data_IF_658833370579
#
_entry.id   IF_658833370579
#
_cell.length_a   1.000
_cell.length_b   1.000
_cell.length_c   1.000
_cell.angle_alpha   90.00
_cell.angle_beta   90.00
_cell.angle_gamma   90.00
#
_symmetry.space_group_name_H-M   'P 1'
#
loop_
_entity.id
_entity.type
_entity.pdbx_description
1 polymer ?
#
# COMPACT_ATOMS: atom_id res chain seq x y z
N UNK A 1 21.20 -3.29 16.85
CA UNK A 1 20.38 -3.27 16.52
C UNK A 1 19.20 -3.63 15.62
N UNK A 2 17.96 -3.72 15.12
CA UNK A 2 17.17 -4.01 14.60
C UNK A 2 16.34 -4.01 13.35
N UNK A 3 15.65 -5.21 12.83
CA UNK A 3 15.41 -5.24 11.50
C UNK A 3 13.81 -3.80 11.43
N UNK A 4 13.15 -3.40 10.91
CA UNK A 4 12.54 -1.77 10.18
C UNK A 4 11.30 -2.89 10.48
N UNK A 5 10.02 -2.16 11.36
CA UNK A 5 8.87 -3.00 11.26
C UNK A 5 8.13 -2.02 10.59
N UNK A 6 8.55 -0.45 10.01
CA UNK A 6 7.50 0.34 9.28
C UNK A 6 8.62 1.36 8.55
N UNK A 7 8.35 2.19 7.74
CA UNK A 7 9.35 3.24 6.83
C UNK A 7 8.71 4.88 7.82
N UNK A 8 7.41 4.92 7.70
CA UNK A 8 7.17 6.25 8.43
C UNK A 8 8.01 6.63 9.60
N UNK A 9 8.35 5.78 10.72
CA UNK A 9 8.97 6.53 11.64
C UNK A 9 10.33 6.85 11.50
N UNK A 10 11.66 6.15 10.21
CA UNK A 10 12.36 6.33 9.75
C UNK A 10 12.15 7.92 9.20
N UNK A 11 11.15 8.04 8.24
CA UNK A 11 11.12 9.01 7.61
C UNK A 11 10.62 10.34 8.55
N UNK A 12 9.94 10.66 9.09
CA UNK A 12 9.70 11.01 10.32
C UNK A 12 10.87 11.89 10.99
N UNK A 13 12.24 10.59 11.28
CA UNK A 13 13.30 11.09 12.01
C UNK A 13 14.03 11.76 10.89
N UNK A 14 14.15 11.56 9.82
CA UNK A 14 14.29 12.31 8.37
C UNK A 14 14.19 13.36 8.71
N UNK A 15 12.77 13.60 8.20
CA UNK A 15 12.21 14.74 8.13
C UNK A 15 12.68 16.12 9.29
N UNK A 16 12.91 15.46 10.58
CA UNK A 16 12.52 16.03 11.95
C UNK A 16 14.09 16.22 12.39
N UNK A 17 15.37 15.05 11.60
CA UNK A 17 16.92 15.91 11.42
C UNK A 17 17.27 16.82 10.70
N UNK A 18 17.45 15.46 9.57
CA UNK A 18 18.58 15.84 8.09
C UNK A 18 17.67 16.89 7.10
N UNK A 19 16.40 17.46 7.35
CA UNK A 19 15.47 17.89 6.73
C UNK A 19 14.66 19.40 7.32
N UNK A 20 15.58 19.37 8.40
CA UNK A 20 14.90 19.98 9.58
C UNK A 20 14.70 21.74 8.77
N UNK A 21 15.93 22.28 8.17
CA UNK A 21 16.22 23.24 7.16
C UNK A 21 15.31 23.40 6.37
N UNK A 22 14.69 22.52 5.50
CA UNK A 22 13.33 22.57 4.40
C UNK A 22 12.10 22.88 4.71
N UNK A 23 11.66 23.85 3.95
CA UNK A 23 10.35 24.25 4.12
C UNK A 23 9.05 23.37 4.09
N UNK A 24 8.21 23.57 5.02
CA UNK A 24 6.79 22.54 4.72
C UNK A 24 5.99 23.43 4.03
N UNK A 25 5.27 22.36 3.02
CA UNK A 25 5.13 21.25 3.37
C UNK A 25 6.14 20.01 2.67
N UNK A 26 6.26 19.05 3.02
CA UNK A 26 7.04 18.23 2.13
C UNK A 26 6.43 17.16 1.97
N UNK A 27 6.65 16.65 0.69
CA UNK A 27 5.94 15.15 0.17
C UNK A 27 7.14 14.21 -0.21
N UNK A 28 7.41 13.07 0.56
CA UNK A 28 8.06 12.13 0.60
C UNK A 28 7.80 10.64 -0.01
N UNK A 29 8.68 10.32 -0.58
CA UNK A 29 8.43 8.34 -1.05
C UNK A 29 9.66 7.74 0.00
N UNK A 30 9.02 6.76 0.18
CA UNK A 30 10.24 5.80 0.23
C UNK A 30 9.43 4.16 -0.44
N UNK A 31 10.50 3.20 -0.82
CA UNK A 31 10.45 2.24 -1.19
C UNK A 31 11.19 1.07 -0.86
N UNK A 32 11.24 0.11 0.15
CA UNK A 32 11.80 -0.36 0.95
C UNK A 32 11.51 -2.03 1.53
N UNK A 33 11.97 -2.97 2.13
CA UNK A 33 11.09 -3.75 2.72
C UNK A 33 11.39 -3.44 4.20
N UNK A 34 10.13 -4.04 4.84
CA UNK A 34 9.78 -4.02 5.97
C UNK A 34 9.72 -5.33 6.72
N UNK A 35 9.60 -5.17 7.99
CA UNK A 35 10.00 -6.70 8.97
C UNK A 35 8.98 -7.07 9.89
N UNK A 36 8.26 -7.94 9.68
CA UNK A 36 6.90 -8.19 10.65
C UNK A 36 7.29 -9.78 11.12
N UNK A 37 6.88 -9.91 12.57
CA UNK A 37 6.79 -11.25 13.09
C UNK A 37 5.38 -11.68 12.99
N UNK A 38 4.75 -12.70 11.92
CA UNK A 38 4.29 -13.27 11.80
C UNK A 38 3.88 -14.60 12.23
N UNK A 39 2.10 -14.76 12.59
CA UNK A 39 2.33 -15.84 13.45
C UNK A 39 2.61 -17.29 12.15
N UNK A 40 3.20 -18.40 13.40
CA UNK A 40 3.86 -19.79 12.32
C UNK A 40 2.71 -20.03 11.13
N UNK A 41 2.91 -20.33 10.12
CA UNK A 41 1.46 -21.26 9.66
C UNK A 41 0.35 -19.97 8.82
N UNK A 42 1.09 -18.90 9.25
CA UNK A 42 -0.71 -17.74 8.80
C UNK A 42 -0.41 -17.25 7.56
N UNK A 43 0.49 -17.95 6.20
CA UNK A 43 0.77 -18.29 5.00
C UNK A 43 1.06 -15.90 4.71
N UNK A 44 1.74 -16.07 5.90
CA UNK A 44 2.00 -14.40 5.55
C UNK A 44 3.54 -14.28 5.67
N UNK A 45 4.36 -13.69 4.87
CA UNK A 45 6.05 -13.45 4.71
C UNK A 45 6.08 -12.34 5.36
N UNK A 46 7.60 -12.77 6.20
CA UNK A 46 7.99 -12.26 7.52
C UNK A 46 8.73 -10.39 7.08
N UNK A 47 9.11 -10.75 5.49
CA UNK A 47 9.72 -9.48 4.69
C UNK A 47 8.74 -9.22 3.79
N UNK A 48 8.18 -8.29 3.59
CA UNK A 48 7.95 -7.59 1.94
C UNK A 48 8.16 -6.08 1.61
N UNK A 49 7.66 -6.00 0.95
CA UNK A 49 8.27 -4.50 0.09
C UNK A 49 6.73 -3.57 0.35
N UNK A 50 7.53 -2.03 0.83
CA UNK A 50 6.08 -1.40 1.43
C UNK A 50 6.96 -0.38 0.81
N UNK A 51 5.71 0.47 -0.53
CA UNK A 51 6.22 1.50 -0.72
C UNK A 51 4.88 2.58 0.54
N UNK A 52 5.44 4.14 1.05
CA UNK A 52 5.55 4.53 1.37
C UNK A 52 4.90 6.13 0.55
N UNK A 53 4.40 6.89 1.20
CA UNK A 53 4.38 8.37 0.75
C UNK A 53 3.60 8.96 1.79
N UNK A 54 4.64 10.01 2.32
CA UNK A 54 4.35 10.99 3.77
C UNK A 54 4.56 12.66 2.71
N UNK A 55 2.78 13.32 3.58
CA UNK A 55 2.63 14.87 3.60
C UNK A 55 2.79 14.92 4.41
N UNK A 56 3.70 15.71 4.62
CA UNK A 56 4.74 16.61 6.14
C UNK A 56 4.27 18.03 6.48
N UNK A 57 3.29 18.43 7.07
CA UNK A 57 3.53 20.27 7.61
C UNK A 57 2.21 20.97 6.34
N UNK A 58 1.14 19.94 6.44
CA UNK A 58 -0.05 20.22 5.67
C UNK A 58 -1.21 20.87 6.51
N UNK A 59 -1.81 21.24 7.41
CA UNK A 59 -2.31 21.87 7.91
C UNK A 59 -4.02 21.58 7.88
N UNK A 60 -4.46 22.23 6.59
CA UNK A 60 -5.30 21.77 5.95
C UNK A 60 -5.99 20.34 5.60
N UNK A 61 -7.26 20.50 5.39
CA UNK A 61 -7.64 19.45 4.66
C UNK A 61 -7.10 18.85 3.03
N UNK A 62 -6.74 19.62 2.69
CA UNK A 62 -6.17 19.34 1.12
C UNK A 62 -5.14 18.09 1.70
N UNK A 63 -4.36 17.97 2.67
CA UNK A 63 -3.46 16.90 2.41
C UNK A 63 -3.64 15.95 2.75
N UNK A 64 -5.07 15.44 3.51
CA UNK A 64 -5.94 15.05 3.67
C UNK A 64 -6.50 13.94 3.05
N UNK A 65 -7.11 15.12 1.70
CA UNK A 65 -7.44 14.87 0.74
C UNK A 65 -6.75 14.34 -0.70
N UNK A 66 -5.51 14.89 -0.59
CA UNK A 66 -4.47 14.64 -2.12
C UNK A 66 -3.69 13.38 -0.88
N UNK A 67 -3.37 12.97 -0.07
CA UNK A 67 -3.33 11.52 0.77
C UNK A 67 -4.02 10.38 0.03
N UNK A 68 -5.51 10.93 0.31
CA UNK A 68 -6.64 9.76 0.23
C UNK A 68 -6.85 9.46 -1.34
N UNK A 69 -6.38 10.83 -2.28
CA UNK A 69 -7.02 10.47 -3.87
C UNK A 69 -5.77 9.64 -3.98
N UNK A 70 -4.14 9.74 -3.54
CA UNK A 70 -3.64 8.97 -3.88
C UNK A 70 -3.18 7.44 -4.05
N UNK A 71 -3.82 7.41 -2.37
CA UNK A 71 -4.32 6.00 -2.19
C UNK A 71 -5.24 5.48 -2.95
N UNK A 72 -6.52 5.70 -3.25
CA UNK A 72 -7.57 5.66 -4.31
C UNK A 72 -6.92 5.65 -5.89
N UNK A 73 -6.32 6.20 -6.07
CA UNK A 73 -5.71 6.26 -7.31
C UNK A 73 -4.73 4.66 -7.38
N UNK A 74 -3.88 4.91 -6.09
CA UNK A 74 -3.00 3.27 -6.27
C UNK A 74 -3.90 2.26 -6.54
N UNK A 75 -4.75 2.04 -5.54
CA UNK A 75 -5.83 1.04 -5.42
C UNK A 75 -6.07 0.70 -6.84
N UNK A 76 -6.64 1.83 -7.71
CA UNK A 76 -7.25 2.11 -9.04
C UNK A 76 -6.02 0.97 -9.92
N UNK A 77 -4.81 1.49 -9.60
CA UNK A 77 -3.79 1.00 -10.40
C UNK A 77 -3.33 -0.43 -10.47
N UNK A 78 -3.84 -1.02 -9.39
CA UNK A 78 -3.89 -2.36 -9.06
C UNK A 78 -5.17 -3.40 -9.47
N UNK A 79 -6.51 -2.59 -9.21
CA UNK A 79 -7.63 -3.39 -9.80
C UNK A 79 -8.68 -2.16 -9.36
N UNK A 80 -9.56 -2.13 -10.73
CA UNK A 80 -10.58 -1.30 -11.04
C UNK A 80 -11.74 -1.28 -9.78
N UNK A 81 -11.86 -2.60 -9.56
CA UNK A 81 -12.73 -3.12 -8.35
C UNK A 81 -12.27 -2.98 -6.79
N UNK A 82 -11.88 -1.79 -6.40
CA UNK A 82 -11.27 -1.41 -5.00
C UNK A 82 -12.36 -0.97 -4.08
N UNK A 83 -12.10 -1.07 -2.94
CA UNK A 83 -12.70 -0.29 -2.07
C UNK A 83 -11.65 0.56 -0.86
N UNK A 84 -12.06 1.51 -0.30
CA UNK A 84 -11.17 2.17 0.53
C UNK A 84 -12.23 2.54 1.54
N UNK A 85 -11.44 1.84 2.62
CA UNK A 85 -12.48 2.04 4.16
C UNK A 85 -11.87 3.19 4.53
N UNK A 86 -12.72 4.22 4.97
CA UNK A 86 -12.52 5.40 5.83
C UNK A 86 -12.90 5.64 7.25
N UNK A 87 -12.26 6.31 8.26
CA UNK A 87 -12.61 5.98 9.86
C UNK A 87 -11.95 7.46 10.49
N UNK A 88 -12.22 7.53 11.50
CA UNK A 88 -11.37 8.83 12.29
C UNK A 88 -11.13 7.98 13.96
N UNK A 89 -10.08 8.46 13.82
CA UNK A 89 -9.26 7.79 14.87
C UNK A 89 -9.71 8.36 16.61
N UNK A 90 -10.03 9.46 16.51
CA UNK A 90 -10.31 10.44 17.44
C UNK A 90 -12.32 10.04 17.96
N UNK A 91 -12.54 9.20 17.30
CA UNK A 91 -13.74 9.31 17.57
C UNK A 91 -13.58 7.52 18.42
N UNK A 92 -12.87 6.68 18.23
CA UNK A 92 -12.60 5.18 18.95
C UNK A 92 -12.09 5.90 20.12
N UNK A 93 -10.91 6.75 20.09
CA UNK A 93 -10.43 7.06 21.00
C UNK A 93 -11.02 7.83 22.55
N UNK A 94 -12.05 8.80 21.85
CA UNK A 94 -13.15 9.50 22.75
C UNK A 94 -13.53 8.63 23.57
N UNK A 95 -14.27 8.19 22.79
CA UNK A 95 -15.38 6.82 23.62
C UNK A 95 -14.72 5.82 24.15
N UNK A 96 -13.28 5.63 23.64
CA UNK A 96 -12.90 4.39 25.05
C UNK A 96 -12.09 5.09 26.27
N UNK A 97 -11.52 6.32 25.62
CA UNK A 97 -10.96 6.71 27.06
C UNK A 97 -12.18 7.75 28.01
N UNK A 98 -13.44 7.71 27.74
CA UNK A 98 -14.90 7.87 28.23
C UNK A 98 -15.32 7.04 29.11
N UNK A 99 -14.68 5.68 28.79
CA UNK A 99 -15.13 4.49 29.79
C UNK A 99 -14.47 4.44 31.44
N UNK A 100 -14.10 5.42 31.07
CA UNK A 100 -12.29 5.43 31.87
C UNK A 100 -12.11 3.91 32.69
N UNK A 101 -11.69 3.43 31.93
CA UNK A 101 -11.34 2.07 32.60
C UNK A 101 -9.87 2.24 33.03
N UNK A 102 -8.92 1.15 33.80
CA UNK A 102 -7.33 0.93 33.58
C UNK A 102 -7.30 0.40 31.98
N UNK A 103 -6.09 1.03 31.98
CA UNK A 103 -5.15 0.64 30.85
C UNK A 103 -5.32 -0.77 29.92
N UNK A 104 -5.17 -1.78 30.61
CA UNK A 104 -5.27 -3.06 30.63
C UNK A 104 -6.66 -3.30 30.10
N UNK A 105 -7.27 -2.82 30.56
CA UNK A 105 -8.60 -3.32 30.05
C UNK A 105 -9.58 -2.18 28.45
N UNK A 106 -8.26 -1.20 28.25
CA UNK A 106 -8.65 -0.17 27.11
C UNK A 106 -7.62 -0.92 25.81
N UNK A 107 -6.70 -1.61 26.35
CA UNK A 107 -6.30 -2.51 25.15
C UNK A 107 -6.71 -3.47 24.77
N UNK A 108 -7.49 -3.76 25.64
CA UNK A 108 -8.18 -5.28 25.29
C UNK A 108 -9.72 -4.82 24.40
N UNK A 109 -10.10 -4.01 24.94
CA UNK A 109 -11.40 -3.28 23.98
C UNK A 109 -10.83 -2.50 22.83
N UNK A 110 -9.63 -2.54 22.58
CA UNK A 110 -8.74 -2.14 21.09
C UNK A 110 -8.61 -3.11 20.71
N UNK A 111 -8.09 -4.48 21.31
CA UNK A 111 -7.84 -5.36 20.39
C UNK A 111 -9.07 -6.35 19.81
N UNK A 112 -10.21 -6.06 20.78
CA UNK A 112 -11.07 -6.91 20.56
C UNK A 112 -11.86 -6.47 19.34
N UNK A 113 -11.97 -5.02 18.99
CA UNK A 113 -12.02 -4.23 17.80
C UNK A 113 -11.10 -4.69 16.61
N UNK A 114 -10.82 -4.50 16.65
CA UNK A 114 -9.10 -4.31 15.54
C UNK A 114 -9.52 -5.49 15.12
N UNK A 115 -9.87 -7.45 16.00
CA UNK A 115 -9.91 -8.45 15.87
C UNK A 115 -11.32 -8.83 15.16
N UNK A 116 -12.23 -7.55 15.43
CA UNK A 116 -13.59 -8.09 15.34
C UNK A 116 -14.20 -8.98 15.73
N UNK A 117 -14.04 -8.90 16.98
CA UNK A 117 -14.29 -10.08 18.17
C UNK A 117 -15.22 -9.29 18.72
N UNK A 118 -16.61 -9.08 18.67
CA UNK A 118 -17.64 -8.59 19.12
C UNK A 118 -18.10 -9.55 20.36
N UNK A 119 -18.49 -10.53 20.44
CA UNK A 119 -18.56 -11.32 21.37
C UNK A 119 -18.22 -11.15 22.67
N UNK A 120 -17.08 -11.34 22.61
CA UNK A 120 -15.80 -11.13 23.25
C UNK A 120 -15.98 -9.50 24.18
N UNK A 121 -15.75 -8.86 23.26
CA UNK A 121 -16.13 -7.04 22.95
C UNK A 121 -17.43 -6.59 24.62
N UNK A 122 -18.76 -7.42 23.85
CA UNK A 122 -19.94 -7.50 24.89
C UNK A 122 -19.50 -8.09 25.93
N UNK A 123 -18.89 -8.93 26.23
CA UNK A 123 -18.11 -9.41 27.58
C UNK A 123 -17.70 -8.54 28.82
N UNK A 124 -16.40 -8.26 27.44
CA UNK A 124 -15.59 -7.03 28.53
C UNK A 124 -16.35 -5.99 28.93
N UNK A 125 -17.54 -5.25 27.91
CA UNK A 125 -18.54 -4.14 28.94
C UNK A 125 -19.73 -4.43 29.72
N UNK A 126 -19.46 -5.77 29.83
CA UNK A 126 -20.66 -6.34 31.08
C UNK A 126 -20.43 -5.24 32.01
N UNK A 127 -22.00 -5.06 32.58
CA UNK A 127 -22.02 -4.36 33.76
C UNK A 127 -22.18 -2.90 33.39
N UNK A 128 -20.94 -2.57 32.58
CA UNK A 128 -21.25 -0.71 32.24
C UNK A 128 -22.12 -0.17 31.58
N UNK A 129 -22.70 0.95 32.12
CA UNK A 129 -24.08 1.13 31.71
C UNK A 129 -23.59 2.72 31.27
N UNK A 130 -23.37 3.57 30.36
CA UNK A 130 -23.29 4.53 29.73
C UNK A 130 -23.33 4.78 28.27
N UNK A 131 -23.43 6.15 28.33
CA UNK A 131 -23.49 6.59 26.47
C UNK A 131 -22.18 5.81 25.93
N UNK A 132 -20.63 6.02 26.33
CA UNK A 132 -19.68 6.07 25.97
C UNK A 132 -19.73 3.96 25.72
N UNK A 133 -20.13 3.33 26.69
CA UNK A 133 -20.33 1.88 26.48
C UNK A 133 -20.78 1.53 25.41
N UNK A 134 -22.25 1.99 25.30
CA UNK A 134 -23.45 1.74 24.30
C UNK A 134 -22.64 2.55 23.10
N UNK A 135 -21.95 3.08 22.60
CA UNK A 135 -20.87 4.13 21.73
C UNK A 135 -20.19 3.01 21.21
N UNK A 136 -18.97 2.19 22.29
CA UNK A 136 -18.38 1.02 21.70
C UNK A 136 -18.89 0.08 21.15
N UNK A 137 -19.84 -0.65 21.93
CA UNK A 137 -20.74 -1.50 21.41
C UNK A 137 -21.31 -1.42 19.79
N UNK A 138 -21.64 -0.34 19.44
CA UNK A 138 -22.30 0.23 18.43
C UNK A 138 -20.99 0.04 17.08
N UNK A 139 -19.86 0.77 17.41
CA UNK A 139 -19.05 1.07 16.26
C UNK A 139 -18.66 0.24 15.47
N UNK A 140 -18.61 -1.10 15.85
CA UNK A 140 -18.48 -1.97 14.85
C UNK A 140 -19.41 -2.26 13.54
N UNK A 141 -20.50 -2.04 14.31
CA UNK A 141 -21.59 -2.39 13.16
C UNK A 141 -22.22 -0.85 12.36
N UNK A 142 -21.21 0.12 12.45
CA UNK A 142 -21.53 1.54 11.77
C UNK A 142 -20.38 1.43 10.76
N UNK A 143 -20.88 0.74 10.06
CA UNK A 143 -20.18 0.69 8.14
C UNK A 143 -21.12 0.37 7.27
N UNK A 144 -20.40 1.14 6.09
CA UNK A 144 -21.39 1.37 4.94
C UNK A 144 -20.98 2.49 4.01
N UNK A 145 -21.74 3.26 3.34
CA UNK A 145 -21.71 4.61 2.90
C UNK A 145 -22.11 6.09 3.60
N UNK A 146 -22.81 6.51 2.81
CA UNK A 146 -23.91 7.69 3.86
C UNK A 146 -24.70 7.73 4.76
N UNK A 147 -25.28 6.39 4.27
CA UNK A 147 -26.23 6.19 5.76
C UNK A 147 -25.66 6.08 7.21
N UNK A 148 -23.99 5.57 7.60
CA UNK A 148 -23.57 5.45 8.76
C UNK A 148 -23.30 6.88 9.45
N UNK A 149 -23.45 7.96 8.53
CA UNK A 149 -23.54 8.99 9.33
C UNK A 149 -24.38 10.00 10.44
N UNK A 150 -25.93 9.17 9.65
CA UNK A 150 -27.36 9.35 10.23
C UNK A 150 -27.63 8.08 10.89
N UNK A 151 -26.88 6.92 11.00
CA UNK A 151 -27.06 5.91 12.12
C UNK A 151 -26.26 6.10 13.20
N UNK A 152 -25.08 6.63 12.84
CA UNK A 152 -23.83 7.18 13.84
C UNK A 152 -24.39 8.43 14.79
N UNK A 153 -25.09 9.03 14.85
CA UNK A 153 -25.54 10.57 15.68
C UNK A 153 -26.32 9.86 16.22
N UNK A 154 -26.85 9.20 16.70
CA UNK A 154 -27.40 8.59 17.88
C UNK A 154 -26.31 8.49 19.35
N UNK A 155 -24.96 7.95 18.84
CA UNK A 155 -24.17 7.80 19.91
C UNK A 155 -23.12 8.66 20.14
N UNK A 156 -23.18 10.14 19.35
CA UNK A 156 -22.22 10.88 18.95
C UNK A 156 -22.74 11.88 20.22
N UNK A 157 -22.72 11.46 21.77
CA UNK A 157 -22.98 12.18 22.87
C UNK A 157 -22.54 13.31 23.24
N UNK A 158 -21.39 13.77 22.78
CA UNK A 158 -20.85 15.09 22.92
C UNK A 158 -20.44 15.62 21.84
N UNK A 159 -20.22 17.24 22.05
CA UNK A 159 -19.68 18.02 21.06
C UNK A 159 -18.58 17.61 20.51
N UNK A 160 -17.73 17.04 20.74
CA UNK A 160 -16.79 16.94 19.78
C UNK A 160 -16.44 15.65 19.05
N UNK A 161 -17.67 14.31 19.84
CA UNK A 161 -17.64 13.16 19.06
C UNK A 161 -18.71 13.68 17.37
N UNK A 162 -19.46 15.00 17.60
CA UNK A 162 -20.28 15.59 16.65
C UNK A 162 -19.45 16.02 15.44
N UNK A 163 -18.54 16.91 16.08
CA UNK A 163 -17.45 17.98 15.26
C UNK A 163 -16.43 16.71 14.47
N UNK A 164 -16.40 15.21 15.26
CA UNK A 164 -15.41 14.25 14.56
C UNK A 164 -16.02 14.00 13.05
N UNK A 165 -17.54 13.01 13.91
CA UNK A 165 -17.91 12.39 12.52
C UNK A 165 -18.84 13.54 11.00
N UNK A 166 -18.52 14.70 11.89
CA UNK A 166 -19.03 16.13 10.73
C UNK A 166 -17.37 16.03 9.52
N UNK A 167 -16.57 16.19 10.09
CA UNK A 167 -15.28 16.10 9.90
C UNK A 167 -14.96 14.67 8.62
N UNK A 168 -15.13 13.54 9.60
CA UNK A 168 -15.32 12.42 8.63
C UNK A 168 -16.45 12.54 7.45
N UNK A 169 -17.77 12.71 7.18
CA UNK A 169 -18.60 13.02 6.62
C UNK A 169 -18.39 14.07 5.75
N UNK A 170 -17.61 15.06 5.86
CA UNK A 170 -16.79 16.31 5.03
C UNK A 170 -16.18 15.25 4.10
N UNK A 171 -14.98 14.65 4.43
CA UNK A 171 -14.29 14.03 3.74
C UNK A 171 -14.49 12.88 2.82
N UNK A 172 -15.46 11.95 3.40
CA UNK A 172 -16.38 11.07 2.80
C UNK A 172 -16.93 11.85 1.08
N UNK A 173 -17.52 12.80 1.23
CA UNK A 173 -18.73 13.69 0.27
C UNK A 173 -17.42 14.35 -0.40
N UNK A 174 -16.34 14.72 0.13
CA UNK A 174 -15.04 15.46 -0.89
C UNK A 174 -14.57 14.33 -1.80
N UNK A 175 -14.25 13.13 -1.35
CA UNK A 175 -13.65 11.96 -2.06
C UNK A 175 -15.46 11.13 -3.36
N UNK A 176 -16.34 11.58 -2.83
CA UNK A 176 -17.55 10.99 -4.06
C UNK A 176 -17.40 11.87 -4.83
N UNK A 177 -17.60 13.51 -4.52
CA UNK A 177 -17.22 14.57 -5.38
C UNK A 177 -15.95 14.36 -6.70
N UNK A 178 -15.02 13.31 -6.15
CA UNK A 178 -13.83 12.94 -6.82
C UNK A 178 -14.01 12.43 -8.06
N UNK A 179 -15.08 11.64 -7.45
CA UNK A 179 -15.33 10.51 -9.26
C UNK A 179 -15.38 9.06 -7.80
N UNK A 180 -14.90 8.61 -6.53
CA UNK A 180 -15.33 7.79 -5.87
C UNK A 180 -16.29 7.04 -5.07
N UNK A 181 -17.24 7.75 -5.44
CA UNK A 181 -18.43 7.39 -5.17
C UNK A 181 -18.80 5.21 -5.50
N UNK A 182 -19.01 5.05 -4.47
CA UNK A 182 -19.79 3.73 -4.12
C UNK A 182 -18.14 2.88 -3.73
N UNK A 183 -16.86 3.32 -4.18
CA UNK A 183 -16.09 2.73 -4.18
C UNK A 183 -15.35 3.20 -2.23
N UNK A 184 -16.12 3.93 -1.92
CA UNK A 184 -15.37 4.27 -0.40
C UNK A 184 -16.87 3.75 0.47
N UNK A 185 -16.04 3.55 1.75
CA UNK A 185 -16.61 3.15 2.73
C UNK A 185 -16.31 3.31 4.15
N UNK A 186 -17.28 3.92 4.61
CA UNK A 186 -17.00 4.23 6.19
C UNK A 186 -17.26 3.31 7.37
N UNK A 187 -16.31 3.19 8.15
CA UNK A 187 -15.69 2.19 9.17
C UNK A 187 -15.83 3.18 10.49
N UNK A 188 -16.59 3.11 11.21
CA UNK A 188 -16.47 3.96 12.74
C UNK A 188 -15.55 2.75 13.06
N UNK A 189 -15.76 1.48 13.19
CA UNK A 189 -15.01 0.30 14.19
C UNK A 189 -13.67 0.18 13.64
N UNK A 190 -12.84 1.54 12.70
CA UNK A 190 -11.72 0.79 11.86
C UNK A 190 -10.76 1.62 13.33
N UNK A 191 -10.05 0.74 13.60
CA UNK A 191 -8.99 0.95 15.13
C UNK A 191 -7.65 0.51 14.75
N UNK A 192 -6.62 1.31 14.86
CA UNK A 192 -5.43 0.93 14.79
C UNK A 192 -4.15 0.39 15.76
N UNK A 193 -3.94 -0.24 15.92
CA UNK A 193 -2.70 -0.55 17.36
C UNK A 193 -1.37 0.39 16.95
N UNK A 194 -1.39 1.21 15.95
CA UNK A 194 -0.39 2.15 16.11
C UNK A 194 -1.17 3.39 16.82
N UNK A 195 -1.06 3.59 18.15
CA UNK A 195 -1.18 4.92 18.57
C UNK A 195 -1.01 6.50 18.11
N UNK A 196 -0.27 6.45 17.36
CA UNK A 196 0.21 7.79 17.04
C UNK A 196 -0.83 8.52 15.87
N UNK A 197 -1.69 7.67 15.59
CA UNK A 197 -2.69 8.19 14.71
C UNK A 197 -3.58 9.35 15.16
N UNK A 198 -3.72 10.68 14.48
CA UNK A 198 -4.61 11.43 15.58
C UNK A 198 -5.90 12.09 14.44
N UNK A 199 -6.18 11.63 13.60
CA UNK A 199 -7.11 12.20 12.70
C UNK A 199 -7.66 11.02 11.93
N UNK A 200 -8.10 11.00 10.60
CA UNK A 200 -8.26 10.38 9.38
C UNK A 200 -7.39 9.06 9.36
N UNK A 201 -8.43 7.93 9.56
CA UNK A 201 -7.73 6.46 8.89
C UNK A 201 -8.44 5.92 7.61
N UNK A 202 -6.97 5.41 6.84
CA UNK A 202 -7.71 4.31 5.72
C UNK A 202 -7.45 2.92 5.95
N UNK A 203 -7.94 2.31 5.31
CA UNK A 203 -7.43 1.21 4.78
C UNK A 203 -7.60 0.63 3.11
N UNK A 204 -7.29 0.18 2.32
CA UNK A 204 -7.57 -0.59 1.05
C UNK A 204 -7.77 -1.44 0.51
N UNK A 205 -8.94 -1.70 -0.37
CA UNK A 205 -8.74 -3.41 -0.19
C UNK A 205 -9.09 -3.61 -1.82
N UNK A 206 -8.82 -4.68 -2.33
CA UNK A 206 -8.47 -5.25 -3.63
C UNK A 206 -9.34 -6.47 -4.04
N UNK A 207 -10.26 -7.16 -4.61
CA UNK A 207 -10.82 -8.04 -5.12
C UNK A 207 -9.98 -9.34 -5.09
N UNK A 208 -9.93 -10.73 -4.50
CA UNK A 208 -9.08 -12.02 -4.56
C UNK A 208 -7.96 -11.57 -3.80
N UNK A 209 -7.92 -10.50 -3.05
CA UNK A 209 -6.54 -10.49 -1.88
C UNK A 209 -7.68 -10.03 -0.50
N UNK A 210 -7.56 -11.01 0.46
CA UNK A 210 -8.45 -10.75 2.11
C UNK A 210 -7.89 -9.94 2.93
N UNK A 211 -6.90 -9.30 2.71
CA UNK A 211 -6.17 -8.24 3.71
C UNK A 211 -6.23 -6.58 3.00
N UNK A 212 -5.58 -5.92 3.81
CA UNK A 212 -5.49 -4.54 3.19
C UNK A 212 -4.21 -4.67 2.26
N UNK A 213 -4.32 -4.19 0.89
CA UNK A 213 -3.38 -3.82 0.01
C UNK A 213 -2.64 -2.71 0.58
N UNK A 214 -3.11 -1.64 0.89
CA UNK A 214 -2.81 -0.57 1.87
C UNK A 214 -3.51 0.42 2.72
N UNK A 215 -2.33 1.12 3.60
CA UNK A 215 -3.03 1.54 4.76
C UNK A 215 -2.53 2.85 5.47
N UNK A 216 -2.88 3.68 5.73
CA UNK A 216 -2.38 5.20 6.53
C UNK A 216 -3.31 5.78 7.16
N UNK A 217 -3.40 6.97 7.64
CA UNK A 217 -4.05 8.13 8.31
C UNK A 217 -2.94 9.42 8.91
N UNK A 218 -3.45 9.99 9.38
CA UNK A 218 -3.16 11.35 9.70
C UNK A 218 -2.58 11.07 11.43
N UNK A 219 -1.01 11.45 11.27
CA UNK A 219 0.01 11.47 12.55
C UNK A 219 0.72 12.60 12.80
N UNK A 220 -0.25 13.60 13.99
CA UNK A 220 0.20 14.85 13.51
C UNK A 220 1.52 14.95 14.77
N UNK A 221 1.38 14.03 15.97
CA UNK A 221 1.67 14.12 17.16
C UNK A 221 3.61 13.31 16.76
N UNK A 222 3.96 12.44 16.60
CA UNK A 222 4.58 11.58 16.08
C UNK A 222 6.15 12.14 15.26
N UNK A 223 6.22 13.24 14.70
CA UNK A 223 7.41 14.20 14.19
C UNK A 223 7.66 14.82 15.43
N UNK A 224 6.82 15.29 16.41
CA UNK A 224 7.42 15.80 17.75
C UNK A 224 8.03 14.97 18.41
N UNK A 225 8.15 14.17 18.56
CA UNK A 225 8.99 12.60 19.47
C UNK A 225 10.50 12.95 18.70
N UNK A 226 10.76 13.28 17.73
CA UNK A 226 11.90 13.35 16.96
C UNK A 226 12.67 14.92 17.01
N UNK A 227 11.67 16.00 18.11
CA UNK A 227 11.94 17.70 18.05
C UNK A 227 11.32 18.70 16.80
N UNK A 228 10.50 17.83 15.98
CA UNK A 228 9.97 18.93 15.25
C UNK A 228 8.42 18.77 15.07
N UNK A 229 7.67 20.26 15.91
CA UNK A 229 6.19 19.63 15.68
C UNK A 229 5.77 20.00 14.31
N UNK A 230 5.32 19.24 14.01
CA UNK A 230 3.88 19.15 12.18
C UNK A 230 3.34 18.25 12.43
N UNK A 231 2.06 18.65 11.55
CA UNK A 231 1.56 17.67 11.10
C UNK A 231 1.54 17.03 10.24
N UNK A 232 1.15 15.71 9.94
CA UNK A 232 1.42 14.46 8.95
C UNK A 232 0.64 13.53 8.80
N UNK A 233 0.16 13.38 7.41
CA UNK A 233 -0.90 12.37 6.36
C UNK A 233 0.35 11.93 5.80
N UNK A 234 0.24 10.12 5.91
CA UNK A 234 0.31 9.45 4.69
C UNK A 234 0.18 7.98 4.71
N UNK A 235 0.39 7.03 3.45
CA UNK A 235 0.12 6.08 3.79
C UNK A 235 0.94 4.79 3.49
N UNK A 236 0.89 3.94 3.41
CA UNK A 236 2.11 2.61 2.99
C UNK A 236 1.27 1.78 2.34
N UNK A 237 1.69 1.27 0.66
CA UNK A 237 1.17 0.09 -0.15
C UNK A 237 2.24 -1.19 0.00
N UNK A 238 1.57 -2.62 0.53
CA UNK A 238 1.96 -3.90 0.03
C UNK A 238 1.99 -4.11 -1.37
N UNK A 239 3.76 -4.30 -1.62
CA UNK A 239 3.82 -3.91 -3.09
C UNK A 239 3.35 -5.85 -3.38
N UNK A 240 4.16 -6.56 -2.50
CA UNK A 240 3.80 -8.39 -2.48
C UNK A 240 2.34 -8.33 -2.75
N UNK A 241 1.16 -7.99 -1.79
CA UNK A 241 -0.26 -8.09 -2.34
C UNK A 241 -0.56 -7.52 -3.43
N UNK A 242 -0.35 -6.09 -3.58
CA UNK A 242 -0.47 -5.48 -4.96
C UNK A 242 -0.20 -6.35 -6.25
N UNK A 243 0.96 -6.77 -6.23
CA UNK A 243 1.33 -8.15 -7.07
C UNK A 243 1.42 -9.18 -7.58
N UNK A 244 0.52 -9.60 -6.01
CA UNK A 244 -0.09 -11.12 -6.50
C UNK A 244 -1.53 -10.99 -6.64
N UNK A 245 -2.51 -9.58 -7.17
CA UNK A 245 -3.68 -9.20 -7.37
C UNK A 245 -3.43 -9.44 -8.84
N UNK A 246 -2.48 -8.52 -9.31
CA UNK A 246 -2.05 -7.93 -10.82
C UNK A 246 -1.48 -9.26 -11.26
N UNK A 247 -0.55 -10.39 -11.22
CA UNK A 247 -0.39 -11.35 -11.35
C UNK A 247 -1.73 -12.35 -11.89
N UNK A 248 -2.56 -12.57 -11.12
CA UNK A 248 -3.74 -12.99 -11.27
C UNK A 248 -4.72 -12.76 -12.87
N UNK A 249 -4.37 -11.57 -12.94
CA UNK A 249 -5.35 -11.32 -14.12
C UNK A 249 -4.42 -10.92 -15.27
N UNK A 250 -2.68 -10.91 -15.28
CA UNK A 250 -1.84 -11.04 -16.40
C UNK A 250 -1.89 -12.35 -17.16
N UNK A 251 -2.79 -12.71 -17.94
CA UNK A 251 -2.74 -13.84 -18.88
C UNK A 251 -1.55 -13.56 -19.64
N UNK A 252 -0.84 -12.78 -19.81
CA UNK A 252 0.54 -12.71 -21.01
C UNK A 252 1.63 -13.09 -20.71
N UNK A 253 2.50 -13.51 -21.26
CA UNK A 253 3.97 -13.61 -20.19
C UNK A 253 4.33 -12.22 -19.97
N UNK A 254 4.93 -12.82 -19.00
CA UNK A 254 5.54 -11.21 -18.53
C UNK A 254 6.85 -10.70 -19.02
N UNK A 255 8.02 -11.52 -19.78
CA UNK A 255 8.86 -10.75 -20.73
C UNK A 255 8.22 -11.13 -22.38
N UNK A 256 8.71 -10.08 -22.99
CA UNK A 256 8.72 -10.20 -24.23
C UNK A 256 9.35 -11.53 -25.00
N UNK A 257 8.91 -12.17 -26.15
CA UNK A 257 9.57 -12.83 -26.42
C UNK A 257 10.61 -12.83 -27.35
N UNK A 258 11.58 -13.21 -27.21
CA UNK A 258 13.33 -13.10 -27.49
C UNK A 258 12.80 -12.79 -29.31
N UNK A 259 13.38 -12.13 -30.02
CA UNK A 259 12.99 -11.73 -31.92
C UNK A 259 14.01 -12.24 -32.27
N UNK A 260 15.21 -11.87 -31.80
CA UNK A 260 16.47 -12.51 -32.69
C UNK A 260 17.82 -13.40 -31.96
N UNK A 261 17.64 -14.43 -31.96
CA UNK A 261 19.11 -15.31 -31.38
C UNK A 261 20.30 -14.47 -32.04
N UNK A 262 21.38 -14.27 -31.84
CA UNK A 262 22.62 -14.02 -32.25
C UNK A 262 23.38 -15.12 -31.49
N UNK A 263 23.98 -15.65 -32.83
CA UNK A 263 24.95 -16.64 -32.52
C UNK A 263 26.39 -15.83 -32.92
N UNK A 264 27.62 -16.02 -32.38
CA UNK A 264 29.12 -15.72 -33.30
C UNK A 264 29.89 -16.99 -32.99
N UNK A 265 30.24 -16.68 -34.70
CA UNK A 265 31.30 -17.51 -35.37
C UNK A 265 32.82 -17.37 -34.34
N UNK A 266 33.37 -18.44 -33.64
CA UNK A 266 34.54 -18.56 -32.76
C UNK A 266 35.56 -16.87 -33.79
N UNK A 267 35.92 -16.25 -32.49
CA UNK A 267 36.65 -15.08 -32.90
C UNK A 267 35.73 -14.37 -33.43
N UNK A 268 34.74 -13.93 -33.29
CA UNK A 268 33.77 -12.74 -33.89
C UNK A 268 32.49 -12.67 -32.66
N UNK A 269 32.90 -12.95 -31.23
CA UNK A 269 32.47 -12.17 -30.16
C UNK A 269 31.70 -11.07 -29.99
N UNK A 270 33.06 -10.35 -30.68
CA UNK A 270 32.68 -9.19 -30.13
C UNK A 270 31.66 -8.58 -31.43
N UNK A 271 31.99 -8.75 -32.22
CA UNK A 271 31.43 -8.65 -33.53
C UNK A 271 29.53 -8.73 -33.50
N UNK A 272 29.38 -9.72 -32.70
CA UNK A 272 28.48 -10.61 -32.33
C UNK A 272 27.42 -9.22 -30.83
N UNK A 273 28.11 -9.16 -30.42
CA UNK A 273 27.94 -8.07 -29.44
C UNK A 273 27.49 -6.68 -30.01
N UNK A 274 28.24 -6.34 -30.85
CA UNK A 274 27.93 -5.21 -31.36
C UNK A 274 26.51 -5.25 -32.25
N UNK A 275 26.32 -6.12 -32.71
CA UNK A 275 25.35 -6.75 -33.38
C UNK A 275 24.29 -6.76 -32.66
N UNK A 276 23.86 -7.29 -31.66
CA UNK A 276 22.93 -7.53 -30.29
C UNK A 276 22.92 -5.71 -29.96
N UNK A 277 23.61 -5.15 -29.65
CA UNK A 277 23.84 -3.49 -29.72
C UNK A 277 22.76 -2.77 -30.66
N UNK A 278 23.00 -3.02 -32.19
CA UNK A 278 22.44 -2.21 -33.19
C UNK A 278 20.84 -3.18 -33.01
N UNK A 279 20.89 -4.01 -33.20
CA UNK A 279 19.50 -4.78 -32.70
C UNK A 279 18.46 -3.82 -31.83
N UNK A 280 19.25 -3.89 -30.53
CA UNK A 280 18.53 -3.72 -29.35
C UNK A 280 18.21 -2.27 -29.34
N UNK A 281 19.53 -1.07 -30.27
CA UNK A 281 19.07 0.55 -30.32
C UNK A 281 17.82 0.01 -31.86
N UNK A 282 17.13 -0.55 -32.38
CA UNK A 282 16.07 -1.06 -33.16
C UNK A 282 14.87 -1.02 -32.71
N UNK A 283 14.89 -1.62 -31.40
CA UNK A 283 13.29 -1.80 -29.97
C UNK A 283 13.13 -3.76 -29.98
N UNK A 284 14.05 -4.56 -30.82
CA UNK A 284 14.18 -5.74 -30.64
C UNK A 284 14.74 -6.50 -29.47
N UNK A 285 13.87 -7.14 -29.22
CA UNK A 285 14.38 -8.45 -27.84
C UNK A 285 15.20 -9.40 -28.54
N UNK A 286 16.90 -9.11 -27.65
CA UNK A 286 17.88 -9.94 -28.63
C UNK A 286 18.66 -10.98 -27.62
N UNK A 287 18.62 -12.12 -28.12
CA UNK A 287 19.27 -13.16 -27.22
C UNK A 287 20.80 -13.38 -27.32
N UNK A 288 21.94 -13.15 -27.13
CA UNK A 288 23.25 -14.00 -27.31
C UNK A 288 23.12 -14.96 -27.02
N UNK A 289 23.78 -15.48 -28.00
CA UNK A 289 23.91 -17.45 -27.69
C UNK A 289 25.33 -17.31 -27.01
N UNK A 290 25.17 -18.33 -26.40
CA UNK A 290 26.48 -19.03 -25.91
C UNK A 290 26.84 -20.13 -25.75
N UNK A 291 26.40 -20.45 -26.81
CA UNK A 291 26.31 -22.10 -27.84
C UNK A 291 27.82 -22.31 -28.31
N UNK A 292 28.19 -23.68 -28.05
CA UNK A 292 29.79 -23.52 -28.71
C UNK A 292 29.56 -23.44 -30.44
N UNK A 293 28.36 -24.09 -30.41
CA UNK A 293 28.49 -24.45 -32.22
C UNK A 293 26.72 -23.69 -32.38
N UNK A 294 27.16 -23.17 -33.97
CA UNK A 294 25.97 -22.77 -34.76
C UNK A 294 24.67 -23.40 -34.36
N UNK A 295 25.00 -25.42 -34.48
CA UNK A 295 23.94 -26.37 -34.37
C UNK A 295 22.74 -26.27 -33.08
N UNK A 296 23.65 -26.12 -31.94
CA UNK A 296 23.56 -25.89 -30.41
C UNK A 296 22.79 -24.77 -30.41
N UNK A 297 23.01 -23.36 -31.23
CA UNK A 297 22.03 -22.35 -31.04
C UNK A 297 21.02 -22.40 -31.74
N UNK A 298 20.99 -23.38 -32.93
CA UNK A 298 19.31 -23.87 -33.69
C UNK A 298 18.42 -23.95 -32.73
N UNK A 299 19.09 -25.49 -32.13
CA UNK A 299 18.46 -26.09 -31.47
C UNK A 299 17.37 -25.28 -29.81
N UNK A 300 18.62 -24.56 -29.47
CA UNK A 300 18.29 -22.95 -28.56
C UNK A 300 17.09 -22.66 -29.05
N UNK A 301 16.84 -21.90 -30.12
CA UNK A 301 16.10 -21.17 -30.66
C UNK A 301 15.21 -21.80 -30.97
N UNK A 302 15.08 -23.10 -31.29
CA UNK A 302 13.67 -23.91 -31.53
C UNK A 302 13.02 -24.09 -30.47
N UNK A 303 13.71 -24.50 -29.39
CA UNK A 303 13.04 -25.14 -28.10
C UNK A 303 12.42 -23.61 -27.08
N UNK A 304 12.69 -22.83 -27.52
CA UNK A 304 12.62 -21.31 -26.90
C UNK A 304 11.10 -20.53 -27.91
N UNK A 305 11.09 -21.32 -28.79
CA UNK A 305 10.27 -20.12 -30.13
C UNK A 305 10.84 -18.93 -30.71
N UNK A 306 12.20 -18.90 -30.80
CA UNK A 306 12.52 -17.82 -31.32
C UNK A 306 12.65 -18.08 -33.13
N UNK A 307 12.45 -17.36 -34.01
CA UNK A 307 12.02 -17.84 -35.31
C UNK A 307 13.03 -17.08 -36.07
N UNK A 308 13.92 -16.04 -35.55
CA UNK A 308 15.16 -15.48 -36.38
C UNK A 308 16.62 -15.75 -35.68
N UNK A 309 17.65 -16.08 -36.04
CA UNK A 309 18.24 -16.22 -35.70
C UNK A 309 19.86 -15.85 -36.74
N UNK A 310 20.41 -14.26 -36.06
CA UNK A 310 21.20 -14.08 -36.70
C UNK A 310 23.03 -14.79 -36.49
N UNK A 311 23.59 -15.11 -37.90
CA UNK A 311 24.93 -15.62 -37.58
C UNK A 311 25.75 -14.48 -37.77
N UNK A 312 26.82 -14.37 -36.99
CA UNK A 312 27.99 -13.12 -37.13
C UNK A 312 29.08 -13.70 -37.34
N UNK A 313 29.77 -13.59 -38.61
CA UNK A 313 30.82 -14.07 -39.02
C UNK A 313 32.33 -12.81 -38.75
N UNK A 314 32.86 -13.31 -40.00
CA UNK A 314 34.45 -12.13 -39.74
C UNK A 314 33.97 -10.80 -40.40
N UNK A 315 34.37 -10.44 -40.89
CA UNK A 315 34.17 -8.88 -41.54
C UNK A 315 32.54 -8.42 -41.31
N UNK A 316 31.86 -8.03 -39.86
CA UNK A 316 30.80 -8.12 -39.86
C UNK A 316 29.90 -8.91 -40.67
N UNK A 317 30.03 -10.14 -41.25
CA UNK A 317 28.77 -10.97 -42.14
C UNK A 317 28.37 -11.28 -41.41
N UNK A 318 26.94 -10.82 -41.56
CA UNK A 318 25.56 -11.16 -40.68
C UNK A 318 24.69 -12.73 -41.62
N UNK A 319 24.63 -13.37 -41.34
CA UNK A 319 23.67 -14.38 -41.78
C UNK A 319 22.50 -14.65 -41.16
N UNK A 320 21.01 -14.16 -41.74
CA UNK A 320 19.82 -14.48 -41.26
C UNK A 320 19.01 -15.88 -41.29
N UNK A 321 18.72 -16.30 -40.40
CA UNK A 321 18.38 -17.63 -40.48
C UNK A 321 16.88 -17.68 -39.63
N UNK A 322 15.85 -18.38 -40.36
CA UNK A 322 15.06 -18.82 -40.09
C UNK A 322 14.77 -20.44 -39.43
N UNK A 323 14.30 -20.18 -37.98
CA UNK A 323 14.85 -21.33 -37.25
C UNK A 323 13.18 -22.22 -36.72
#
# INVERSE_FOLDING_TARGET
MVLRPDNTMPIARLAATRLRAEKLPLKLYCNQSIFMVNPKNSGRDDEFTQVDIEILGGESKAADYEALSLAAQSLFAVDEDFRLEIGESGIFRTVVDDLNLPEEKAELIHTLIENKNYPALNEALEGISCSAAEAVKALPSLFGESEVFEAAEKYMYSKELRTKLNTLRETYDALCSMGYSGKIKVDLGLAHKKDYYTGILFRGYVEGYGLPVLSGGRYDTLLGDFGRNSTAVGFAVNVEAAAKVLLKSVHEPLTKPVDVLVFSMSGCETLGLAHCAELIGEGLTVFNSLSATEEEAGEYAKQHGIRRMDVVGANSAVTIKEV
#
